data_IF_511280106924
#
_entry.id   IF_511280106924
#
_cell.length_a   1.000
_cell.length_b   1.000
_cell.length_c   1.000
_cell.angle_alpha   90.00
_cell.angle_beta   90.00
_cell.angle_gamma   90.00
#
_symmetry.space_group_name_H-M   'P 1'
#
loop_
_entity.id
_entity.type
_entity.pdbx_description
1 polymer ?
#
# COMPACT_ATOMS: atom_id res chain seq x y z
N UNK A 1 43.37 29.30 -8.27
CA UNK A 1 44.24 27.71 -8.00
C UNK A 1 43.32 27.21 -7.25
N UNK A 2 42.00 26.30 -8.18
CA UNK A 2 41.89 26.05 -9.45
C UNK A 2 42.92 24.60 -9.46
N UNK A 3 42.03 23.88 -9.63
CA UNK A 3 42.81 22.55 -10.14
C UNK A 3 43.89 20.95 -9.30
N UNK A 4 43.08 20.95 -8.06
CA UNK A 4 43.68 19.96 -7.05
C UNK A 4 42.51 19.09 -6.32
N UNK A 5 41.73 19.85 -6.64
CA UNK A 5 40.45 19.28 -5.25
C UNK A 5 39.18 18.98 -5.95
N UNK A 6 39.37 18.40 -7.26
CA UNK A 6 38.09 17.96 -8.04
C UNK A 6 38.66 16.33 -8.15
N UNK A 7 39.27 15.31 -8.04
CA UNK A 7 39.57 14.31 -8.38
C UNK A 7 39.51 13.04 -7.33
N UNK A 8 39.12 13.55 -6.03
CA UNK A 8 39.59 12.66 -4.82
C UNK A 8 38.17 12.35 -3.33
N UNK A 9 37.28 13.06 -3.46
CA UNK A 9 35.94 12.61 -2.91
C UNK A 9 34.69 13.05 -3.34
N UNK A 10 34.49 13.25 -4.68
CA UNK A 10 32.83 12.41 -4.98
C UNK A 10 32.38 11.01 -4.98
N UNK A 11 32.53 10.75 -4.04
CA UNK A 11 32.13 9.20 -3.44
C UNK A 11 30.89 9.17 -2.61
N UNK A 12 30.49 10.07 -2.17
CA UNK A 12 29.99 10.85 -0.81
C UNK A 12 28.85 11.52 -0.73
N UNK A 13 28.05 11.86 -1.70
CA UNK A 13 27.04 12.69 -1.64
C UNK A 13 25.90 12.83 -3.16
N UNK A 14 25.59 11.84 -3.92
CA UNK A 14 24.80 11.39 -4.58
C UNK A 14 23.84 10.31 -3.97
N UNK A 15 23.39 10.73 -2.99
CA UNK A 15 22.33 10.14 -2.04
C UNK A 15 20.63 10.72 -2.96
N UNK A 16 20.84 10.68 -4.13
CA UNK A 16 19.43 10.67 -4.55
C UNK A 16 19.24 9.48 -4.78
N UNK A 17 17.78 9.34 -3.69
CA UNK A 17 16.97 8.25 -3.70
C UNK A 17 16.51 8.08 -4.92
N UNK A 18 17.26 7.17 -5.92
CA UNK A 18 16.14 6.74 -6.98
C UNK A 18 15.25 5.87 -6.54
N UNK A 19 14.18 6.22 -6.20
CA UNK A 19 12.81 5.45 -6.12
C UNK A 19 12.59 5.10 -7.14
N UNK A 20 12.98 3.93 -7.63
CA UNK A 20 11.88 3.20 -8.66
C UNK A 20 10.54 2.65 -8.76
N UNK A 21 10.10 3.56 -9.55
CA UNK A 21 8.46 3.11 -9.22
C UNK A 21 8.69 1.35 -9.43
N UNK A 22 7.76 1.03 -7.72
CA UNK A 22 7.50 0.08 -7.21
C UNK A 22 6.16 -0.78 -8.13
N UNK A 23 6.22 -0.96 -9.37
CA UNK A 23 5.68 -1.54 -10.36
C UNK A 23 5.31 -3.00 -9.83
N UNK A 24 4.75 -3.60 -8.66
CA UNK A 24 4.35 -4.02 -7.79
C UNK A 24 4.86 -4.78 -6.40
N UNK A 25 4.95 -3.29 -5.73
CA UNK A 25 4.85 -2.83 -3.78
C UNK A 25 3.49 -2.65 -4.13
N UNK A 26 2.27 -3.40 -3.39
CA UNK A 26 1.24 -2.85 -2.60
C UNK A 26 1.71 -2.37 -1.46
N UNK A 27 0.53 -1.47 -0.90
CA UNK A 27 0.86 -0.41 0.28
C UNK A 27 0.95 -1.65 1.87
N UNK A 28 1.09 -0.92 2.87
CA UNK A 28 1.47 -1.90 4.20
C UNK A 28 0.16 -3.01 3.93
N UNK A 29 0.43 -3.87 4.95
CA UNK A 29 -1.09 -4.80 4.83
C UNK A 29 -1.70 -5.29 3.72
N UNK A 30 -0.99 -5.04 2.64
CA UNK A 30 -1.45 -5.22 1.19
C UNK A 30 -1.02 -6.50 0.68
N UNK A 31 -1.51 -7.26 -0.16
CA UNK A 31 -1.00 -8.07 -0.79
C UNK A 31 -1.24 -7.95 -2.18
N UNK A 32 -0.36 -8.68 -3.06
CA UNK A 32 -0.94 -8.34 -4.42
C UNK A 32 -1.34 -9.29 -4.93
N UNK A 33 -2.54 -9.28 -5.52
CA UNK A 33 -3.29 -10.65 -6.58
C UNK A 33 -3.64 -10.08 -8.03
N UNK A 34 -3.18 -11.41 -8.84
CA UNK A 34 -3.68 -11.67 -10.32
C UNK A 34 -4.64 -11.50 -10.12
N UNK A 35 -5.82 -12.11 -9.11
CA UNK A 35 -7.27 -11.78 -9.22
C UNK A 35 -7.20 -11.63 -7.49
N UNK A 36 -7.77 -10.47 -7.55
CA UNK A 36 -8.63 -10.20 -6.32
C UNK A 36 -10.49 -10.39 -6.39
N UNK A 37 -10.90 -10.27 -5.18
CA UNK A 37 -12.22 -10.06 -4.75
C UNK A 37 -12.87 -9.20 -4.68
N UNK A 38 -13.09 -8.76 -5.40
CA UNK A 38 -14.14 -7.65 -5.87
C UNK A 38 -14.99 -7.19 -4.06
N UNK A 39 -15.49 -8.01 -3.39
CA UNK A 39 -15.32 -7.58 -2.07
C UNK A 39 -14.47 -7.77 -0.99
N UNK A 40 -14.05 -6.90 -0.91
CA UNK A 40 -12.79 -6.82 0.33
C UNK A 40 -12.96 -5.90 1.58
N UNK A 41 -12.93 -6.67 2.30
CA UNK A 41 -13.74 -5.94 3.86
C UNK A 41 -12.75 -4.73 4.20
N UNK A 42 -14.03 -3.39 4.34
CA UNK A 42 -13.52 -2.64 4.76
C UNK A 42 -14.07 -2.29 6.08
N UNK A 43 -13.71 -1.14 7.22
CA UNK A 43 -13.85 -0.25 8.50
C UNK A 43 -15.48 -0.55 8.57
N UNK A 44 -16.21 -0.53 7.55
CA UNK A 44 -17.62 -0.13 7.73
C UNK A 44 -18.14 -1.40 7.59
N UNK A 45 -17.43 -2.24 6.81
CA UNK A 45 -18.26 -3.60 6.34
C UNK A 45 -17.27 -4.46 6.35
N UNK A 46 -16.71 -5.08 7.28
CA UNK A 46 -15.80 -6.14 7.90
C UNK A 46 -15.65 -7.39 7.50
N UNK A 47 -17.11 -8.29 7.99
CA UNK A 47 -18.24 -9.04 7.13
C UNK A 47 -18.52 -8.74 5.62
N UNK A 48 -18.27 -9.96 4.76
CA UNK A 48 -18.95 -9.86 3.59
C UNK A 48 -19.89 -10.85 3.31
N UNK A 49 -20.94 -11.14 3.49
CA UNK A 49 -21.70 -11.99 3.56
C UNK A 49 -22.38 -12.81 1.82
N UNK A 50 -22.24 -11.67 0.83
CA UNK A 50 -22.55 -12.03 -0.49
C UNK A 50 -21.89 -11.55 -1.50
N UNK A 51 -21.11 -12.04 -1.79
CA UNK A 51 -19.84 -11.45 -3.43
C UNK A 51 -19.83 -12.90 -4.29
N UNK A 52 -20.19 -11.56 -5.43
CA UNK A 52 -20.08 -12.09 -6.79
C UNK A 52 -18.36 -13.08 -7.26
N UNK A 53 -18.38 -13.85 -7.87
CA UNK A 53 -17.25 -14.26 -8.63
C UNK A 53 -16.54 -13.71 -9.15
N UNK A 54 -16.42 -12.40 -9.20
CA UNK A 54 -15.78 -11.74 -10.37
C UNK A 54 -14.05 -11.16 -10.15
N UNK A 55 -13.85 -11.67 -10.80
CA UNK A 55 -11.80 -11.41 -10.42
C UNK A 55 -11.65 -10.02 -11.00
N UNK A 56 -11.03 -9.17 -10.21
CA UNK A 56 -10.18 -7.91 -9.82
C UNK A 56 -8.61 -8.37 -10.48
N UNK A 57 -8.51 -7.98 -11.83
CA UNK A 57 -7.06 -8.30 -12.10
C UNK A 57 -6.19 -7.13 -11.40
N UNK A 58 -5.00 -7.85 -11.64
CA UNK A 58 -3.69 -7.61 -10.62
C UNK A 58 -3.90 -6.13 -9.79
N UNK A 59 -4.52 -6.62 -8.61
CA UNK A 59 -4.96 -5.78 -7.71
C UNK A 59 -4.27 -5.57 -6.20
N UNK A 60 -4.16 -4.75 -5.89
CA UNK A 60 -3.45 -4.90 -3.76
C UNK A 60 -4.68 -4.90 -3.43
N UNK A 61 -4.96 -5.78 -2.41
CA UNK A 61 -5.70 -5.78 -1.38
C UNK A 61 -5.45 -6.20 0.16
N UNK A 62 -6.10 -6.10 0.77
CA UNK A 62 -5.98 -6.11 2.27
C UNK A 62 -5.28 -7.57 2.60
N UNK A 63 -4.13 -7.86 3.21
CA UNK A 63 -3.85 -9.12 3.61
C UNK A 63 -4.80 -10.15 4.71
N UNK A 64 -4.75 -11.01 4.81
CA UNK A 64 -5.75 -11.76 5.72
C UNK A 64 -5.84 -11.40 7.33
N UNK A 65 -6.72 -10.94 7.89
CA UNK A 65 -6.73 -10.40 9.59
C UNK A 65 -6.99 -8.89 9.20
N UNK A 66 -6.78 -8.17 7.78
CA UNK A 66 -6.69 -6.75 7.45
C UNK A 66 -7.68 -6.43 7.04
N UNK A 67 -8.48 -4.83 7.35
CA UNK A 67 -9.64 -4.75 6.45
C UNK A 67 -9.57 -3.53 6.34
N UNK A 68 -10.13 -2.71 4.84
CA UNK A 68 -9.63 -1.59 4.03
C UNK A 68 -9.96 -0.45 5.09
N UNK A 69 -9.52 0.41 5.63
CA UNK A 69 -9.69 1.74 6.54
C UNK A 69 -9.61 3.44 5.67
N UNK A 70 -9.41 4.22 5.63
CA UNK A 70 -9.52 5.39 5.02
C UNK A 70 -7.84 5.69 4.40
N UNK A 71 -6.70 5.03 5.47
CA UNK A 71 -5.75 5.69 4.99
C UNK A 71 -4.72 4.32 4.75
N UNK A 72 -5.43 3.24 4.25
CA UNK A 72 -4.92 1.83 4.12
C UNK A 72 -5.33 0.71 4.86
N UNK A 73 -4.77 -0.45 4.99
CA UNK A 73 -5.42 -1.72 5.57
C UNK A 73 -4.77 -1.90 7.13
N UNK A 74 -5.71 -1.85 7.69
CA UNK A 74 -5.27 -2.01 9.57
C UNK A 74 -6.06 -3.21 10.36
N UNK A 75 -6.02 -3.55 11.16
CA UNK A 75 -6.60 -4.19 11.72
C UNK A 75 -8.00 -3.75 12.31
N UNK A 76 -8.88 -4.31 12.24
CA UNK A 76 -10.32 -3.89 12.09
C UNK A 76 -10.61 -2.75 14.18
N UNK A 77 -9.68 -3.38 15.02
CA UNK A 77 -9.62 -2.57 16.19
C UNK A 77 -9.03 -1.53 16.05
N UNK A 78 -8.30 -1.48 15.12
CA UNK A 78 -7.73 0.27 14.60
C UNK A 78 -8.72 0.97 14.10
N UNK A 79 -9.84 0.46 13.42
CA UNK A 79 -10.76 1.31 12.84
C UNK A 79 -11.28 2.03 13.23
N UNK A 80 -11.39 3.90 12.39
CA UNK A 80 -12.19 4.97 12.99
C UNK A 80 -13.39 4.59 13.77
N UNK A 81 -14.08 4.91 14.98
CA UNK A 81 -15.74 4.49 15.01
C UNK A 81 -16.39 5.15 13.79
N UNK A 82 -17.28 3.99 13.44
CA UNK A 82 -18.37 4.47 12.59
C UNK A 82 -19.30 5.42 13.18
N UNK A 83 -19.11 6.65 12.66
CA UNK A 83 -20.47 8.11 12.64
C UNK A 83 -21.31 7.85 12.04
N UNK A 84 -22.52 6.93 12.67
CA UNK A 84 -23.83 7.00 11.47
C UNK A 84 -24.49 8.25 11.50
N UNK A 85 -24.69 9.52 10.27
CA UNK A 85 -25.79 10.12 10.00
C UNK A 85 -24.84 11.79 9.64
N UNK A 86 -23.98 11.70 8.99
CA UNK A 86 -23.35 13.19 8.59
C UNK A 86 -23.41 13.19 6.99
#
# INVERSE_FOLDING_TARGET
MKFFILLSAAAFFVSTTFSAPSYGQCGHNEVFLHCGSACEPSCEVPVIEICTLQCILDVCQCDHGFVRGPFGCVRFEECPPVVYGK
#
